data_IF_836812911950
#
_entry.id   IF_836812911950
#
_cell.length_a   1.000
_cell.length_b   1.000
_cell.length_c   1.000
_cell.angle_alpha   90.00
_cell.angle_beta   90.00
_cell.angle_gamma   90.00
#
_symmetry.space_group_name_H-M   'P 1'
#
loop_
_entity.id
_entity.type
_entity.pdbx_description
1 polymer ?
#
# COMPACT_ATOMS: atom_id res chain seq x y z
N UNK A 1 10.78 17.73 19.90
CA UNK A 1 11.68 18.47 18.43
C UNK A 1 10.47 17.80 17.20
N UNK A 2 9.10 18.45 16.97
CA UNK A 2 8.82 17.62 15.55
C UNK A 2 9.03 18.63 14.65
N UNK A 3 10.31 17.50 13.68
CA UNK A 3 10.67 17.84 12.47
C UNK A 3 9.51 17.55 11.59
N UNK A 4 8.79 18.27 11.00
CA UNK A 4 7.81 18.54 9.88
C UNK A 4 8.90 17.81 9.01
N UNK A 5 8.38 16.37 8.59
CA UNK A 5 9.37 16.03 6.98
C UNK A 5 9.12 16.91 5.85
N UNK A 6 9.67 18.37 5.36
CA UNK A 6 9.12 19.07 4.23
C UNK A 6 9.78 18.62 3.23
N UNK A 7 8.78 17.76 2.82
CA UNK A 7 8.98 17.10 1.52
C UNK A 7 10.04 18.02 -0.07
N UNK A 8 10.51 19.36 0.52
CA UNK A 8 10.73 20.73 -0.56
C UNK A 8 12.62 20.22 -0.20
N UNK A 9 12.72 20.00 1.39
CA UNK A 9 14.08 20.09 1.51
C UNK A 9 15.41 18.59 1.47
N UNK A 10 14.65 17.78 0.57
CA UNK A 10 15.36 16.65 0.43
C UNK A 10 16.32 16.82 -1.04
N UNK A 11 15.98 18.02 -1.21
CA UNK A 11 17.09 18.30 -2.66
C UNK A 11 18.49 18.09 -2.70
N UNK A 12 19.34 17.48 -1.66
CA UNK A 12 20.47 17.32 -1.74
C UNK A 12 21.00 15.91 -1.54
N UNK A 13 20.33 14.81 -1.61
CA UNK A 13 21.14 13.81 -1.33
C UNK A 13 20.57 12.58 -2.73
N UNK A 14 20.49 12.80 -3.41
CA UNK A 14 20.38 12.03 -4.82
C UNK A 14 19.84 12.39 -5.84
N UNK A 15 20.33 12.89 -7.10
CA UNK A 15 20.06 13.30 -8.15
C UNK A 15 19.54 12.57 -9.30
N UNK A 16 19.08 11.02 -8.71
CA UNK A 16 18.32 10.04 -9.51
C UNK A 16 16.68 10.03 -8.92
N UNK A 17 16.77 10.01 -7.05
CA UNK A 17 15.39 10.61 -6.23
C UNK A 17 14.60 11.47 -6.93
N UNK A 18 15.59 12.52 -7.00
CA UNK A 18 14.39 13.71 -7.02
C UNK A 18 13.56 13.71 -8.57
N UNK A 19 14.82 13.13 -9.76
CA UNK A 19 13.92 12.76 -11.43
C UNK A 19 12.84 12.07 -10.94
N UNK A 20 12.62 11.20 -10.42
CA UNK A 20 11.63 10.05 -10.24
C UNK A 20 10.64 10.70 -9.67
N UNK A 21 11.05 11.41 -8.33
CA UNK A 21 10.05 12.18 -7.99
C UNK A 21 9.32 13.35 -8.51
N UNK A 22 10.13 14.08 -9.50
CA UNK A 22 9.50 15.20 -10.02
C UNK A 22 8.45 14.57 -11.13
N UNK A 23 9.12 13.32 -11.94
CA UNK A 23 8.07 12.70 -12.79
C UNK A 23 6.78 12.03 -12.44
N UNK A 24 6.90 11.42 -11.34
CA UNK A 24 5.63 11.04 -10.51
C UNK A 24 4.99 12.09 -9.45
N UNK A 25 5.11 13.65 -9.37
CA UNK A 25 4.58 14.37 -8.78
C UNK A 25 3.23 14.95 -8.76
N UNK A 26 2.91 14.81 -9.77
CA UNK A 26 1.73 15.53 -10.16
C UNK A 26 0.40 14.09 -10.07
N UNK A 27 1.31 12.67 -10.46
CA UNK A 27 0.11 11.70 -10.09
C UNK A 27 0.01 11.51 -8.68
N UNK A 28 1.15 12.27 -7.53
CA UNK A 28 1.17 11.37 -6.35
C UNK A 28 0.16 12.55 -5.98
N UNK A 29 0.04 14.02 -6.24
CA UNK A 29 -1.16 15.07 -5.77
C UNK A 29 -2.27 14.80 -6.14
N UNK A 30 -2.41 14.30 -7.63
CA UNK A 30 -3.78 13.75 -8.08
C UNK A 30 -4.32 12.71 -6.93
N UNK A 31 -3.42 11.58 -6.60
CA UNK A 31 -3.95 10.78 -5.63
C UNK A 31 -4.61 11.50 -4.64
N UNK A 32 -3.50 11.94 -3.91
CA UNK A 32 -4.04 12.69 -2.66
C UNK A 32 -5.12 13.64 -2.20
N UNK A 33 -5.33 14.10 -3.42
CA UNK A 33 -6.48 14.67 -3.94
C UNK A 33 -8.02 13.79 -4.00
N UNK A 34 -7.66 12.34 -4.19
CA UNK A 34 -9.17 11.69 -4.27
C UNK A 34 -9.59 11.12 -2.73
N UNK A 35 -11.07 11.34 -2.92
CA UNK A 35 -12.01 11.26 -1.99
C UNK A 35 -11.40 10.22 -0.98
N UNK A 36 -11.10 9.01 -1.57
CA UNK A 36 -10.93 7.69 -0.85
C UNK A 36 -9.72 8.04 0.32
N UNK A 37 -8.42 8.92 -0.22
CA UNK A 37 -7.19 9.03 0.20
C UNK A 37 -7.46 9.62 1.43
N UNK A 38 -8.54 11.13 0.95
CA UNK A 38 -8.73 12.43 2.38
C UNK A 38 -9.74 11.11 3.30
N UNK A 39 -10.22 10.11 3.35
CA UNK A 39 -11.04 9.42 4.10
C UNK A 39 -10.22 8.40 5.05
N UNK A 40 -8.87 8.06 4.16
CA UNK A 40 -8.05 7.36 5.06
C UNK A 40 -7.65 8.20 5.46
N UNK A 41 -7.14 9.46 5.40
CA UNK A 41 -6.44 10.27 7.09
C UNK A 41 -7.39 10.62 7.70
N UNK A 42 -8.14 10.82 7.51
CA UNK A 42 -9.17 11.47 8.37
C UNK A 42 -10.11 10.04 9.27
N UNK A 43 -9.52 9.32 8.85
CA UNK A 43 -10.42 8.08 9.44
C UNK A 43 -11.14 7.21 8.64
N UNK A 44 -11.27 6.35 8.81
CA UNK A 44 -12.02 5.17 8.24
C UNK A 44 -13.72 4.52 9.57
N UNK A 45 -14.70 4.73 9.30
CA UNK A 45 -15.20 3.38 9.82
C UNK A 45 -14.72 2.29 9.83
N UNK A 46 -15.10 1.18 10.70
CA UNK A 46 -14.09 -0.38 10.83
C UNK A 46 -14.58 -1.02 9.74
N UNK A 47 -16.20 -1.21 8.64
CA UNK A 47 -16.26 -2.12 8.09
C UNK A 47 -15.76 -1.52 6.56
N UNK A 48 -15.96 -0.17 6.77
CA UNK A 48 -15.09 0.45 5.12
C UNK A 48 -13.35 0.34 5.07
N UNK A 49 -13.30 0.45 6.64
CA UNK A 49 -11.34 0.02 6.66
C UNK A 49 -11.66 -1.09 5.84
N UNK A 50 -12.23 -2.50 6.83
CA UNK A 50 -12.12 -3.80 6.48
C UNK A 50 -11.87 -3.94 4.94
N UNK A 51 -12.71 -3.47 4.43
CA UNK A 51 -12.84 -3.74 3.16
C UNK A 51 -11.60 -2.96 2.53
N UNK A 52 -11.91 -1.95 2.82
CA UNK A 52 -10.43 -1.51 2.02
C UNK A 52 -9.04 -1.77 2.22
N UNK A 53 -8.80 -2.95 3.55
CA UNK A 53 -7.70 -3.51 3.49
C UNK A 53 -7.62 -5.13 3.17
N UNK A 54 -9.20 -5.34 2.77
CA UNK A 54 -9.13 -7.12 2.01
C UNK A 54 -8.48 -6.74 0.76
N UNK A 55 -9.05 -5.92 0.18
CA UNK A 55 -8.72 -5.00 -1.04
C UNK A 55 -7.65 -5.26 -1.59
N UNK A 56 -6.60 -4.28 -0.20
CA UNK A 56 -5.53 -4.37 -0.28
C UNK A 56 -4.16 -5.32 -0.26
N UNK A 57 -4.88 -6.08 0.32
CA UNK A 57 -4.42 -7.34 0.94
C UNK A 57 -4.40 -8.75 -0.25
N UNK A 58 -5.73 -8.59 -0.66
CA UNK A 58 -5.89 -9.52 -2.13
C UNK A 58 -4.57 -9.35 -3.44
N UNK A 59 -4.21 -8.21 -3.25
CA UNK A 59 -3.29 -7.41 -4.32
C UNK A 59 -2.20 -7.38 -4.22
N UNK A 60 -1.28 -7.36 -2.58
CA UNK A 60 -0.58 -7.24 -2.39
C UNK A 60 0.25 -8.81 -2.10
N UNK A 61 -0.76 -9.29 -2.13
CA UNK A 61 -0.42 -10.96 -2.37
C UNK A 61 -0.37 -11.12 -3.33
N UNK A 62 -0.79 -11.21 -4.17
CA UNK A 62 -0.84 -11.31 -5.87
C UNK A 62 0.68 -11.14 -6.37
N UNK A 63 0.67 -9.81 -6.16
CA UNK A 63 2.22 -9.24 -6.44
C UNK A 63 3.50 -9.64 -5.60
N UNK A 64 3.19 -9.89 -4.17
CA UNK A 64 4.29 -10.48 -4.13
C UNK A 64 4.99 -11.67 -4.32
N UNK A 65 3.77 -12.22 -3.93
CA UNK A 65 3.81 -13.97 -4.76
C UNK A 65 4.62 -14.19 -6.01
N UNK A 66 3.82 -13.54 -7.02
CA UNK A 66 4.45 -13.32 -8.39
C UNK A 66 5.79 -12.70 -8.31
N UNK A 67 6.27 -12.22 -7.64
CA UNK A 67 7.95 -11.35 -7.51
C UNK A 67 8.46 -12.29 -6.67
N UNK A 68 7.91 -12.80 -5.69
CA UNK A 68 9.03 -14.31 -4.96
C UNK A 68 9.18 -14.85 -5.76
N UNK A 69 8.21 -15.80 -6.72
CA UNK A 69 8.60 -16.98 -7.95
C UNK A 69 9.56 -16.82 -8.38
N UNK A 70 9.63 -15.20 -8.80
CA UNK A 70 10.29 -14.51 -10.14
C UNK A 70 11.67 -14.02 -9.57
N UNK A 71 11.93 -14.13 -8.41
CA UNK A 71 13.08 -13.86 -7.50
C UNK A 71 13.35 -12.10 -7.44
N UNK A 72 12.49 -11.52 -7.77
CA UNK A 72 12.50 -10.02 -7.74
C UNK A 72 12.39 -9.95 -5.89
N UNK A 73 12.41 -10.73 -5.32
CA UNK A 73 12.31 -10.11 -3.64
C UNK A 73 13.55 -10.78 -3.34
N UNK A 74 14.42 -11.03 -3.84
CA UNK A 74 15.46 -11.80 -3.27
C UNK A 74 16.38 -10.35 -2.47
N UNK A 75 16.41 -10.42 -1.02
CA UNK A 75 17.58 -9.33 -0.17
C UNK A 75 16.49 -8.61 -0.26
N UNK A 76 15.03 -8.27 -0.46
CA UNK A 76 14.28 -7.15 0.13
C UNK A 76 13.31 -7.69 0.59
N UNK A 77 12.87 -9.15 0.82
CA UNK A 77 11.18 -9.91 1.42
C UNK A 77 11.27 -8.94 2.88
N UNK A 78 12.04 -7.85 3.21
CA UNK A 78 11.48 -7.64 5.01
C UNK A 78 10.71 -6.38 4.42
N UNK A 79 10.71 -6.03 3.33
CA UNK A 79 9.28 -5.44 2.94
C UNK A 79 7.83 -5.60 2.29
N UNK A 80 8.18 -7.09 2.62
CA UNK A 80 6.31 -7.71 2.05
C UNK A 80 5.68 -7.25 3.49
N UNK A 81 4.17 -7.22 2.91
CA UNK A 81 3.17 -6.74 3.55
C UNK A 81 1.93 -7.56 3.98
N UNK A 82 1.67 -8.87 3.30
CA UNK A 82 0.78 -9.61 2.82
C UNK A 82 0.56 -10.10 4.68
N UNK A 83 1.41 -10.83 5.09
CA UNK A 83 1.27 -10.97 6.49
C UNK A 83 0.92 -9.78 7.31
N UNK A 84 1.35 -8.79 7.55
CA UNK A 84 0.81 -8.11 8.21
C UNK A 84 -0.71 -7.59 7.81
N UNK A 85 -0.76 -7.48 6.96
CA UNK A 85 -2.25 -6.84 6.17
C UNK A 85 -3.30 -8.32 6.85
N UNK A 86 -2.79 -9.76 6.43
CA UNK A 86 -3.30 -10.83 7.27
C UNK A 86 -3.50 -10.85 8.95
N UNK A 87 -2.64 -10.35 9.27
CA UNK A 87 -2.94 -10.12 10.92
C UNK A 87 -3.97 -8.77 11.45
N UNK A 88 -3.78 -7.83 10.14
CA UNK A 88 -4.67 -6.90 10.51
C UNK A 88 -6.68 -7.04 10.38
N UNK A 89 -6.56 -8.10 9.54
CA UNK A 89 -7.50 -8.09 8.73
C UNK A 89 -8.10 -8.98 10.24
N UNK A 90 -7.53 -10.09 10.94
CA UNK A 90 -8.11 -11.40 11.90
C UNK A 90 -8.76 -10.16 12.98
N UNK A 91 -7.50 -9.69 13.21
CA UNK A 91 -8.45 -8.35 14.30
C UNK A 91 -8.93 -7.86 14.16
N UNK A 92 -9.50 -7.14 12.71
CA UNK A 92 -10.39 -6.60 12.77
C UNK A 92 -12.06 -7.53 12.91
N UNK A 93 -11.29 -8.59 11.81
CA UNK A 93 -12.51 -10.20 12.36
C UNK A 93 -13.22 -10.08 13.84
N UNK A 94 -11.79 -10.51 14.68
CA UNK A 94 -12.56 -10.68 16.09
C UNK A 94 -13.32 -9.84 16.61
N UNK A 95 -12.61 -8.40 16.27
CA UNK A 95 -13.59 -7.41 17.06
C UNK A 95 -15.05 -6.79 16.42
N UNK A 96 -14.88 -7.38 15.36
CA UNK A 96 -16.29 -6.62 14.56
C UNK A 96 -17.20 -7.76 13.87
N UNK A 97 -17.06 -9.30 14.25
CA UNK A 97 -17.41 -10.30 13.71
C UNK A 97 -17.46 -10.47 11.72
N UNK A 98 -16.33 -9.42 11.22
CA UNK A 98 -16.54 -9.19 10.28
C UNK A 98 -15.88 -11.03 9.55
N UNK A 99 -16.10 -10.93 8.36
CA UNK A 99 -15.99 -12.27 7.51
C UNK A 99 -15.30 -12.03 6.10
N UNK A 100 -14.51 -12.36 5.12
CA UNK A 100 -13.66 -12.34 4.12
C UNK A 100 -14.99 -13.09 3.08
N UNK A 101 -15.27 -12.01 2.20
CA UNK A 101 -16.39 -12.41 1.18
C UNK A 101 -16.06 -11.92 0.07
N UNK A 102 -15.80 -12.90 -0.98
CA UNK A 102 -15.30 -12.26 -2.57
C UNK A 102 -16.38 -11.25 -2.92
N UNK A 103 -17.49 -10.83 -2.19
CA UNK A 103 -18.22 -9.45 -2.65
C UNK A 103 -18.09 -8.56 -2.25
N UNK A 104 -16.74 -8.20 -1.57
CA UNK A 104 -15.99 -7.17 -0.87
C UNK A 104 -15.25 -6.85 -1.78
N UNK A 105 -14.78 -7.58 -2.73
CA UNK A 105 -13.98 -7.46 -3.76
C UNK A 105 -14.24 -6.26 -4.81
N UNK A 106 -13.42 -5.26 -4.98
CA UNK A 106 -14.04 -4.33 -6.08
C UNK A 106 -13.27 -5.29 -7.46
N UNK A 107 -13.80 -5.04 -8.75
CA UNK A 107 -13.56 -5.55 -9.71
C UNK A 107 -12.32 -5.16 -10.09
N UNK A 108 -11.38 -4.21 -10.05
CA UNK A 108 -9.95 -3.49 -10.40
C UNK A 108 -9.31 -4.68 -9.80
N UNK A 109 -9.69 -5.58 -8.59
CA UNK A 109 -8.73 -6.24 -8.40
C UNK A 109 -8.23 -7.41 -8.87
N UNK A 110 -9.25 -8.24 -10.13
CA UNK A 110 -9.40 -9.54 -10.70
C UNK A 110 -8.42 -8.53 -11.98
N UNK A 111 -8.82 -7.62 -12.50
CA UNK A 111 -8.07 -6.67 -13.45
C UNK A 111 -6.67 -6.71 -13.03
N UNK A 112 -6.32 -5.74 -11.43
CA UNK A 112 -4.61 -5.78 -11.04
C UNK A 112 -3.99 -7.54 -10.99
N UNK A 113 -4.42 -8.26 -10.55
CA UNK A 113 -3.99 -9.79 -10.30
C UNK A 113 -3.67 -10.57 -12.02
N UNK A 114 -4.55 -10.38 -12.95
CA UNK A 114 -4.11 -10.12 -14.08
C UNK A 114 -2.77 -9.37 -14.89
N UNK A 115 -3.10 -8.24 -14.41
CA UNK A 115 -1.92 -7.32 -15.11
C UNK A 115 -0.74 -7.79 -14.48
N UNK A 116 -0.41 -7.98 -13.05
CA UNK A 116 0.71 -8.90 -12.26
C UNK A 116 1.54 -9.55 -12.95
N UNK A 117 0.42 -10.60 -13.29
CA UNK A 117 0.65 -12.03 -13.87
C UNK A 117 1.52 -11.68 -15.24
N UNK A 118 1.31 -11.06 -16.00
CA UNK A 118 1.78 -10.83 -17.09
C UNK A 118 3.26 -9.38 -17.46
N UNK A 119 3.69 -9.18 -15.71
CA UNK A 119 4.56 -8.11 -16.04
C UNK A 119 5.89 -8.61 -15.75
N UNK A 120 7.14 -8.55 -16.75
CA UNK A 120 8.42 -8.91 -16.26
C UNK A 120 8.93 -8.26 -14.96
N UNK A 121 9.96 -8.61 -14.74
CA UNK A 121 10.69 -8.04 -13.34
C UNK A 121 11.14 -7.04 -13.24
N UNK A 122 11.58 -5.91 -14.33
CA UNK A 122 11.06 -4.57 -14.16
C UNK A 122 9.98 -4.33 -13.99
N UNK A 123 9.10 -4.64 -14.40
CA UNK A 123 7.72 -4.29 -14.09
C UNK A 123 7.06 -4.19 -12.59
N UNK A 124 7.51 -5.59 -12.26
CA UNK A 124 7.00 -6.05 -10.90
C UNK A 124 8.08 -5.24 -9.70
N UNK A 125 9.27 -4.69 -10.16
CA UNK A 125 9.69 -3.95 -9.42
C UNK A 125 9.27 -2.76 -9.19
N UNK A 126 8.83 -2.08 -10.24
CA UNK A 126 8.63 -0.54 -10.21
C UNK A 126 7.02 -0.86 -9.33
N UNK A 127 6.10 -1.60 -9.61
CA UNK A 127 4.79 -1.91 -8.23
C UNK A 127 5.06 -1.90 -7.03
N UNK A 128 6.45 -2.64 -7.12
CA UNK A 128 6.67 -3.34 -5.43
C UNK A 128 7.15 -1.56 -5.17
N UNK A 129 8.10 -0.74 -6.12
CA UNK A 129 8.51 0.48 -5.50
C UNK A 129 7.37 1.34 -5.50
N UNK A 130 6.52 1.63 -5.68
CA UNK A 130 5.21 2.52 -5.58
C UNK A 130 4.28 2.29 -4.74
N UNK A 131 3.82 1.06 -4.35
CA UNK A 131 3.44 0.34 -3.39
C UNK A 131 3.73 0.18 -2.18
N UNK A 132 5.36 -0.26 -1.85
CA UNK A 132 5.83 -0.80 -0.57
C UNK A 132 6.70 0.33 0.04
N UNK A 133 7.25 1.27 -0.94
CA UNK A 133 8.05 2.45 -0.49
C UNK A 133 7.13 3.50 -0.56
N UNK A 134 6.17 3.75 -1.22
CA UNK A 134 5.57 4.72 -1.10
C UNK A 134 4.50 4.86 0.12
N UNK A 135 3.93 3.38 0.69
CA UNK A 135 3.58 3.68 2.18
C UNK A 135 4.72 4.15 3.46
N UNK A 136 5.74 3.85 3.35
CA UNK A 136 6.86 4.08 4.63
C UNK A 136 6.13 5.41 5.58
N UNK A 137 5.91 6.45 4.26
CA UNK A 137 5.43 7.74 5.03
C UNK A 137 4.05 7.99 4.99
N UNK A 138 3.07 8.16 4.05
CA UNK A 138 2.19 8.25 4.41
C UNK A 138 1.74 7.51 4.85
N UNK A 139 1.48 5.89 4.69
CA UNK A 139 1.43 4.85 5.84
C UNK A 139 1.42 5.43 7.30
N UNK A 140 2.41 5.65 7.87
CA UNK A 140 2.45 6.43 8.93
C UNK A 140 1.12 7.10 9.83
N UNK A 141 0.57 8.26 8.48
CA UNK A 141 -0.18 9.08 8.77
C UNK A 141 -1.54 8.53 9.08
N UNK A 142 -1.84 7.33 8.25
CA UNK A 142 -2.96 6.48 8.38
C UNK A 142 -3.24 5.28 9.43
N UNK A 143 -2.09 4.99 9.95
CA UNK A 143 -1.72 3.94 10.75
C UNK A 143 -2.60 4.79 12.10
N UNK A 144 -2.15 6.07 12.28
CA UNK A 144 -2.55 6.81 13.60
C UNK A 144 -4.05 6.86 13.89
N UNK A 145 -4.77 6.48 12.48
CA UNK A 145 -6.48 7.01 12.36
C UNK A 145 -6.91 5.57 11.74
N UNK A 146 -6.07 4.86 11.56
CA UNK A 146 -6.86 3.31 11.09
C UNK A 146 -7.53 2.54 12.00
N UNK A 147 -8.55 1.87 12.22
CA UNK A 147 -9.07 0.55 12.92
C UNK A 147 -8.11 -0.57 13.19
N UNK A 148 -7.93 -0.47 14.57
CA UNK A 148 -6.75 -2.04 15.17
C UNK A 148 -5.46 -1.43 14.92
N UNK A 149 -4.94 -2.12 14.87
CA UNK A 149 -3.59 -2.12 15.01
C UNK A 149 -2.30 -1.56 13.86
N UNK A 150 -2.75 -1.48 13.02
CA UNK A 150 -2.32 -1.13 11.98
C UNK A 150 -0.94 -1.57 11.60
N UNK A 151 -0.64 -2.94 11.56
CA UNK A 151 0.83 -3.46 11.35
C UNK A 151 1.01 -3.96 10.26
N UNK A 152 0.23 -3.66 9.07
CA UNK A 152 0.68 -3.39 7.37
C UNK A 152 1.34 -1.76 7.19
N UNK A 153 1.35 -0.98 8.20
CA UNK A 153 1.66 0.33 8.09
C UNK A 153 3.73 0.43 8.66
#
# INVERSE_FOLDING_TARGET
MNQEYNWATHTRVNINMSKLKQLTWENHKKAERMTHARKLLKGMEPGEYYRFIYNQYVQYKALEDTARNKGVLEGIEPICRQDAMDEDLRELETQHGFTRDEDLLCPVVDEYIDHVNMLDNAGLLSHIYVRHFGELHGGQMIKKRAPGSGKMY
#
